data_IF_391710995687
#
_entry.id   IF_391710995687
#
_cell.length_a   1.000
_cell.length_b   1.000
_cell.length_c   1.000
_cell.angle_alpha   90.00
_cell.angle_beta   90.00
_cell.angle_gamma   90.00
#
_symmetry.space_group_name_H-M   'P 1'
#
loop_
_entity.id
_entity.type
_entity.pdbx_description
1 polymer ?
#
# COMPACT_ATOMS: atom_id res chain seq x y z
N UNK A 1 -7.58 23.72 -11.20
CA UNK A 1 -7.60 25.16 -10.64
C UNK A 1 -8.25 26.18 -10.98
N UNK A 2 -8.46 26.28 -12.38
CA UNK A 2 -8.62 28.05 -12.68
C UNK A 2 -10.35 27.67 -12.66
N UNK A 3 -11.52 26.98 -12.65
CA UNK A 3 -12.36 26.79 -12.95
C UNK A 3 -12.91 25.78 -11.80
N UNK A 4 -14.54 26.20 -11.12
CA UNK A 4 -14.85 25.03 -10.42
C UNK A 4 -15.36 25.63 -8.92
N UNK A 5 -15.81 24.54 -7.18
CA UNK A 5 -15.51 25.39 -6.42
C UNK A 5 -14.20 26.30 -6.51
N UNK A 6 -14.21 27.25 -5.69
CA UNK A 6 -13.02 28.40 -5.03
C UNK A 6 -12.15 27.08 -3.59
N UNK A 7 -11.10 26.89 -4.37
CA UNK A 7 -10.28 26.15 -2.77
C UNK A 7 -10.24 26.54 -1.87
N UNK A 8 -10.05 28.30 -1.98
CA UNK A 8 -9.96 28.85 -0.20
C UNK A 8 -11.54 29.35 -0.59
N UNK A 9 -12.29 29.73 0.49
CA UNK A 9 -11.84 28.99 1.69
C UNK A 9 -13.00 27.63 1.92
N UNK A 10 -13.66 27.25 0.72
CA UNK A 10 -14.92 26.31 0.83
C UNK A 10 -14.10 24.59 1.30
N UNK A 11 -12.65 24.35 0.10
CA UNK A 11 -12.37 23.05 0.72
C UNK A 11 -11.34 22.94 1.78
N UNK A 12 -10.37 23.83 1.54
CA UNK A 12 -8.77 24.40 2.42
C UNK A 12 -9.46 25.01 3.79
N UNK A 13 -10.30 25.60 4.48
CA UNK A 13 -10.41 25.80 5.65
C UNK A 13 -11.60 25.29 6.11
N UNK A 14 -12.88 24.65 5.36
CA UNK A 14 -13.72 24.19 6.04
C UNK A 14 -13.55 22.06 5.96
N UNK A 15 -13.25 21.70 4.75
CA UNK A 15 -13.40 20.61 4.72
C UNK A 15 -11.94 19.81 5.05
N UNK A 16 -10.56 20.44 4.89
CA UNK A 16 -9.38 19.70 5.41
C UNK A 16 -9.78 19.44 6.87
N UNK A 17 -9.83 20.51 7.61
CA UNK A 17 -9.93 20.43 8.77
C UNK A 17 -10.52 19.27 9.40
N UNK A 18 -12.26 18.97 8.63
CA UNK A 18 -13.07 17.91 8.86
C UNK A 18 -12.41 16.90 8.87
N UNK A 19 -11.64 16.21 7.51
CA UNK A 19 -11.31 15.15 7.18
C UNK A 19 -9.91 15.14 8.47
N UNK A 20 -9.24 15.65 8.50
CA UNK A 20 -7.79 15.74 9.51
C UNK A 20 -8.42 15.59 10.84
N UNK A 21 -9.10 16.23 11.80
CA UNK A 21 -9.57 15.93 12.04
C UNK A 21 -10.51 14.37 12.81
N UNK A 22 -11.19 14.13 11.97
CA UNK A 22 -12.25 12.70 11.86
C UNK A 22 -11.19 11.51 11.64
N UNK A 23 -9.91 11.24 10.68
CA UNK A 23 -9.07 10.77 10.56
C UNK A 23 -8.15 10.72 11.95
N UNK A 24 -7.81 12.01 12.60
CA UNK A 24 -6.88 11.32 13.86
C UNK A 24 -7.60 10.91 15.08
N UNK A 25 -8.88 11.49 14.98
CA UNK A 25 -9.75 10.57 16.12
C UNK A 25 -10.38 9.42 15.63
N UNK A 26 -10.45 8.86 14.72
CA UNK A 26 -10.70 7.41 14.13
C UNK A 26 -9.06 6.78 14.85
N UNK A 27 -7.93 7.29 14.74
CA UNK A 27 -6.78 6.62 14.84
C UNK A 27 -6.48 6.88 16.67
N UNK A 28 -6.76 7.93 17.45
CA UNK A 28 -7.11 8.18 18.64
C UNK A 28 -8.22 6.77 18.97
N UNK A 29 -8.72 6.42 18.16
CA UNK A 29 -9.79 6.01 18.97
C UNK A 29 -9.56 4.63 18.82
N UNK A 30 -8.72 4.03 17.73
CA UNK A 30 -8.04 2.84 17.93
C UNK A 30 -7.43 2.65 18.65
N UNK A 31 -6.34 3.47 18.88
CA UNK A 31 -5.38 3.64 19.92
C UNK A 31 -5.26 3.14 21.38
N UNK A 32 -6.68 3.97 21.40
CA UNK A 32 -7.27 3.79 22.77
C UNK A 32 -8.69 2.50 23.31
N UNK A 33 -8.86 1.96 22.34
CA UNK A 33 -9.97 0.67 22.19
C UNK A 33 -8.80 -0.62 21.98
N UNK A 34 -7.60 -0.71 21.22
CA UNK A 34 -6.46 -2.19 21.29
C UNK A 34 -5.36 -1.29 21.86
N UNK A 35 -4.61 -0.96 22.97
CA UNK A 35 -3.59 -0.44 22.83
C UNK A 35 -2.74 -1.21 22.80
N UNK A 36 -1.21 -0.88 22.44
CA UNK A 36 -0.16 -1.86 21.54
C UNK A 36 -0.15 -2.89 22.84
N UNK A 37 0.63 -4.23 22.80
CA UNK A 37 0.87 -4.94 23.69
C UNK A 37 2.58 -4.78 23.53
N UNK A 38 2.98 -4.49 24.80
CA UNK A 38 4.67 -4.79 24.76
C UNK A 38 5.10 -6.23 24.50
N UNK A 39 5.91 -6.36 23.41
CA UNK A 39 5.99 -8.28 23.83
C UNK A 39 7.53 -8.56 24.48
N UNK A 40 8.02 -9.85 24.90
CA UNK A 40 8.99 -10.36 25.39
C UNK A 40 10.34 -9.26 24.86
N UNK A 41 11.58 -9.05 25.98
CA UNK A 41 13.02 -8.76 25.26
C UNK A 41 13.23 -9.62 24.60
N UNK A 42 13.73 -9.08 23.71
CA UNK A 42 14.43 -9.86 22.08
C UNK A 42 15.65 -11.43 22.97
N UNK A 43 15.50 -12.13 22.75
CA UNK A 43 16.74 -13.20 22.94
C UNK A 43 17.34 -14.16 21.50
N UNK A 44 18.58 -13.39 21.32
CA UNK A 44 18.84 -14.44 20.21
C UNK A 44 19.07 -15.93 20.24
N UNK A 45 18.65 -16.98 21.07
CA UNK A 45 18.98 -18.09 21.40
C UNK A 45 17.75 -18.88 21.50
N UNK A 46 16.35 -18.11 21.31
CA UNK A 46 15.01 -18.81 21.23
C UNK A 46 14.27 -18.05 20.35
N UNK A 47 14.10 -18.68 19.40
CA UNK A 47 13.12 -18.66 18.17
C UNK A 47 11.90 -18.20 18.65
N UNK A 48 11.21 -17.84 18.39
CA UNK A 48 9.22 -17.71 18.57
C UNK A 48 8.71 -18.85 17.58
N UNK A 49 7.20 -18.84 17.99
CA UNK A 49 6.81 -20.03 17.01
C UNK A 49 6.50 -19.65 15.55
N UNK A 50 5.94 -18.26 15.58
CA UNK A 50 5.24 -17.60 14.60
C UNK A 50 6.02 -16.29 14.30
N UNK A 51 6.88 -16.10 12.93
CA UNK A 51 7.43 -15.05 12.82
C UNK A 51 6.83 -14.29 11.58
N UNK A 52 5.98 -13.29 11.66
CA UNK A 52 5.42 -12.46 10.63
C UNK A 52 6.30 -11.48 10.80
N UNK A 53 5.98 -10.15 9.47
CA UNK A 53 6.78 -9.41 9.54
C UNK A 53 4.89 -8.14 9.25
N UNK A 54 5.09 -7.08 9.46
CA UNK A 54 3.92 -6.40 9.34
C UNK A 54 3.14 -6.57 8.05
N UNK A 55 1.92 -6.70 8.08
CA UNK A 55 0.97 -7.28 6.84
C UNK A 55 1.09 -6.58 5.48
N UNK A 56 1.51 -5.14 5.39
CA UNK A 56 2.12 -4.36 4.07
C UNK A 56 3.08 -5.08 3.27
N UNK A 57 4.46 -6.19 4.26
CA UNK A 57 4.99 -6.96 3.30
C UNK A 57 4.60 -8.24 3.17
N UNK A 58 3.39 -9.15 3.82
CA UNK A 58 3.20 -10.30 3.64
C UNK A 58 3.69 -11.18 2.25
N UNK A 59 2.67 -10.11 1.15
CA UNK A 59 3.24 -10.41 -0.46
C UNK A 59 4.07 -10.96 -0.73
N UNK A 60 4.86 -9.75 -0.16
CA UNK A 60 7.17 -10.13 -0.59
C UNK A 60 7.43 -10.88 0.75
N UNK A 61 6.83 -11.42 1.53
CA UNK A 61 7.38 -12.65 2.24
C UNK A 61 7.33 -13.55 1.74
N UNK A 62 5.74 -13.84 1.24
CA UNK A 62 5.36 -14.77 0.61
C UNK A 62 6.21 -15.48 -0.18
N UNK A 63 6.36 -14.34 -1.22
CA UNK A 63 7.99 -14.39 -2.54
C UNK A 63 8.85 -15.15 -2.12
N UNK A 64 9.43 -14.32 -0.95
CA UNK A 64 11.00 -15.00 -0.24
C UNK A 64 11.09 -16.10 0.49
N UNK A 65 9.63 -17.15 0.85
CA UNK A 65 9.66 -18.32 1.32
C UNK A 65 9.43 -19.08 0.62
N UNK A 66 8.61 -18.47 -0.53
CA UNK A 66 8.20 -19.77 -1.82
C UNK A 66 9.18 -20.41 -2.46
N UNK A 67 9.88 -18.92 -2.76
CA UNK A 67 10.70 -19.07 -4.02
C UNK A 67 12.23 -19.84 -3.92
N UNK A 68 12.50 -20.91 -4.08
CA UNK A 68 13.62 -21.80 -3.84
C UNK A 68 14.80 -21.35 -4.09
N UNK A 69 15.31 -20.54 -5.10
CA UNK A 69 16.26 -19.89 -5.49
C UNK A 69 16.15 -18.17 -5.17
N UNK A 70 17.37 -18.30 -3.22
CA UNK A 70 17.21 -17.19 -3.10
C UNK A 70 17.33 -15.72 -4.00
N UNK A 71 18.61 -15.72 -4.94
CA UNK A 71 18.68 -14.96 -5.46
C UNK A 71 17.33 -14.37 -6.48
N UNK A 72 16.75 -15.06 -7.28
CA UNK A 72 15.95 -15.31 -7.85
C UNK A 72 14.36 -14.31 -6.66
N UNK A 73 14.21 -14.96 -5.61
CA UNK A 73 13.63 -14.14 -4.75
C UNK A 73 13.79 -12.57 -4.56
N UNK A 74 14.57 -12.58 -4.00
CA UNK A 74 15.25 -10.81 -3.76
C UNK A 74 15.24 -10.25 -5.60
N UNK A 75 15.75 -10.59 -6.28
CA UNK A 75 14.86 -9.80 -7.66
C UNK A 75 13.34 -9.89 -8.03
N UNK A 76 12.78 -10.82 -7.61
CA UNK A 76 11.35 -10.53 -7.71
C UNK A 76 10.79 -9.58 -6.69
N UNK A 77 11.29 -9.24 -5.37
CA UNK A 77 10.81 -8.48 -4.63
C UNK A 77 11.33 -6.95 -4.82
N UNK A 78 12.45 -7.08 -5.28
CA UNK A 78 13.10 -5.84 -6.54
C UNK A 78 12.30 -5.05 -7.11
N UNK A 79 11.97 -6.25 -8.49
CA UNK A 79 10.96 -5.91 -9.67
C UNK A 79 9.61 -5.52 -9.11
N UNK A 80 9.20 -5.40 -8.06
CA UNK A 80 7.87 -4.63 -7.36
C UNK A 80 7.84 -3.21 -7.27
N UNK A 81 8.91 -2.50 -6.95
CA UNK A 81 8.87 -1.41 -6.80
C UNK A 81 9.84 -0.31 -7.94
N UNK A 82 10.40 -1.26 -8.83
CA UNK A 82 11.12 -0.65 -10.08
C UNK A 82 9.68 -0.97 -11.12
N UNK A 83 8.89 -2.25 -11.25
CA UNK A 83 8.03 -2.85 -12.52
C UNK A 83 6.95 -1.04 -12.05
N UNK A 84 6.60 -0.57 -10.70
CA UNK A 84 5.72 0.81 -10.78
C UNK A 84 6.05 1.78 -11.00
N UNK A 85 7.37 1.99 -10.67
CA UNK A 85 8.12 2.81 -11.51
C UNK A 85 7.83 3.66 -12.72
N UNK A 86 8.03 2.01 -13.66
CA UNK A 86 7.99 1.96 -15.08
C UNK A 86 6.42 2.18 -15.77
N UNK A 87 5.22 2.16 -14.97
CA UNK A 87 3.82 2.17 -15.37
C UNK A 87 3.72 3.51 -16.00
N UNK A 88 4.07 4.59 -15.65
CA UNK A 88 3.38 6.13 -16.12
C UNK A 88 4.55 6.24 -17.65
N UNK A 89 5.80 5.19 -18.28
CA UNK A 89 6.26 5.38 -19.69
C UNK A 89 5.99 4.05 -20.18
N UNK A 90 5.13 3.04 -19.51
CA UNK A 90 4.39 1.67 -20.40
C UNK A 90 3.14 2.32 -20.64
N UNK A 91 2.26 3.11 -19.85
CA UNK A 91 1.15 3.82 -19.78
C UNK A 91 0.79 4.71 -20.99
N UNK A 92 1.90 5.52 -21.41
CA UNK A 92 1.82 6.72 -21.83
C UNK A 92 1.02 6.90 -23.54
N UNK A 93 0.97 5.64 -23.81
CA UNK A 93 0.45 5.35 -24.91
C UNK A 93 -1.17 5.58 -25.04
N UNK A 94 -1.83 5.83 -24.12
CA UNK A 94 -3.14 5.96 -24.14
C UNK A 94 -3.69 7.23 -22.99
N UNK A 95 -3.91 8.37 -23.61
CA UNK A 95 -4.28 9.50 -22.76
C UNK A 95 -5.89 9.50 -22.17
N UNK A 96 -6.57 8.84 -22.50
CA UNK A 96 -7.27 8.42 -21.48
C UNK A 96 -7.23 7.95 -20.06
N UNK A 97 -8.01 8.66 -19.20
CA UNK A 97 -7.65 8.62 -18.08
C UNK A 97 -8.63 7.95 -16.82
N UNK A 98 -9.66 7.57 -17.67
CA UNK A 98 -11.53 7.00 -17.42
C UNK A 98 -10.59 5.32 -17.15
N UNK A 99 -10.81 4.48 -16.20
CA UNK A 99 -10.36 3.12 -16.01
C UNK A 99 -10.88 2.36 -17.45
N UNK A 100 -12.80 2.74 -17.24
CA UNK A 100 -13.19 1.81 -18.18
C UNK A 100 -13.51 2.17 -20.18
N UNK A 101 -12.11 3.44 -20.56
CA UNK A 101 -11.76 3.43 -21.45
C UNK A 101 -10.40 2.63 -21.42
N UNK A 102 -10.00 1.93 -20.54
CA UNK A 102 -8.62 1.06 -20.14
C UNK A 102 -9.04 0.10 -20.19
N UNK A 103 -9.35 -1.27 -20.90
CA UNK A 103 -9.84 -1.87 -21.00
C UNK A 103 -8.57 -3.36 -20.41
N UNK A 104 -7.60 -3.53 -20.92
CA UNK A 104 -6.33 -3.84 -20.90
C UNK A 104 -5.93 -3.89 -19.61
N UNK A 105 -5.49 -2.24 -18.91
CA UNK A 105 -4.89 -1.69 -17.90
C UNK A 105 -5.47 -2.22 -16.94
N UNK A 106 -6.72 -1.99 -16.60
CA UNK A 106 -7.86 -2.45 -15.28
C UNK A 106 -7.24 -3.88 -15.37
N UNK A 107 -7.67 -4.53 -15.86
CA UNK A 107 -7.48 -5.97 -15.86
C UNK A 107 -6.39 -6.72 -15.28
N UNK A 108 -5.21 -5.75 -15.61
CA UNK A 108 -3.94 -6.18 -15.01
C UNK A 108 -3.95 -5.79 -13.86
N UNK A 109 -4.12 -4.57 -13.28
CA UNK A 109 -4.31 -3.91 -11.72
C UNK A 109 -5.46 -4.86 -10.89
N UNK A 110 -6.41 -5.27 -11.51
CA UNK A 110 -7.08 -6.51 -10.71
C UNK A 110 -6.46 -7.86 -10.57
N UNK A 111 -5.91 -8.21 -12.04
CA UNK A 111 -5.13 -9.57 -11.82
C UNK A 111 -3.98 -9.47 -10.85
N UNK A 112 -3.24 -8.55 -11.12
CA UNK A 112 -2.10 -7.92 -9.79
C UNK A 112 -2.57 -7.67 -8.18
N UNK A 113 -3.46 -7.14 -7.81
CA UNK A 113 -4.12 -6.55 -6.43
C UNK A 113 -4.68 -8.39 -6.21
N UNK A 114 -5.67 -8.90 -6.98
CA UNK A 114 -5.75 -10.33 -6.36
C UNK A 114 -4.51 -11.54 -6.14
N UNK A 115 -3.89 -11.38 -6.78
CA UNK A 115 -2.54 -12.45 -7.04
C UNK A 115 -1.54 -12.01 -5.52
N UNK A 116 -1.72 -10.48 -4.94
CA UNK A 116 -0.58 -9.87 -3.97
C UNK A 116 -1.78 -9.99 -2.17
N UNK A 117 -2.78 -10.09 -2.64
CA UNK A 117 -3.77 -10.52 -1.46
C UNK A 117 -3.28 -12.17 -1.15
#
# INVERSE_FOLDING_TARGET
NYYGEPAWPNDLLYIFPVVILGTFACVIGLAVIDPVVIGEPANPFATPLEILPEWYFYPTFQLLRTVPNKLLGVLLIAAVPVGLLTVPFIESINRAQNPLRRPVAITFFFIGTFSAI
#
